data_IF_866493478777
#
_entry.id   IF_866493478777
#
_cell.length_a   1.000
_cell.length_b   1.000
_cell.length_c   1.000
_cell.angle_alpha   90.00
_cell.angle_beta   90.00
_cell.angle_gamma   90.00
#
_symmetry.space_group_name_H-M   'P 1'
#
loop_
_entity.id
_entity.type
_entity.pdbx_description
1 polymer ?
#
# COMPACT_ATOMS: atom_id res chain seq x y z
N UNK A 1 49.64 -25.65 5.38
CA UNK A 1 49.34 -24.41 4.69
C UNK A 1 47.65 -24.28 4.31
N UNK A 2 47.49 -23.88 5.06
CA UNK A 2 45.69 -23.33 5.01
C UNK A 2 45.02 -21.48 4.12
N UNK A 3 44.56 -22.22 2.95
CA UNK A 3 44.01 -21.27 1.74
C UNK A 3 42.53 -21.37 2.11
N UNK A 4 42.23 -20.44 3.05
CA UNK A 4 41.06 -20.45 2.72
C UNK A 4 40.76 -18.64 1.74
N UNK A 5 39.50 -19.79 1.14
CA UNK A 5 39.19 -18.67 -0.32
C UNK A 5 38.22 -18.59 0.20
N UNK A 6 37.89 -16.86 0.13
CA UNK A 6 36.45 -16.16 0.83
C UNK A 6 35.29 -16.93 -0.76
N UNK A 7 34.51 -17.36 0.45
CA UNK A 7 33.30 -17.82 -0.82
C UNK A 7 32.77 -16.80 -1.02
N UNK A 8 32.29 -16.55 -2.47
CA UNK A 8 31.24 -15.27 -3.08
C UNK A 8 30.43 -15.24 -2.08
N UNK A 9 29.82 -13.54 -2.13
CA UNK A 9 28.45 -12.94 -1.25
C UNK A 9 27.53 -14.16 -1.71
N UNK A 10 26.86 -14.56 -0.83
CA UNK A 10 25.76 -15.61 -1.27
C UNK A 10 24.74 -14.90 -1.32
N UNK A 11 24.12 -14.18 -1.79
CA UNK A 11 22.78 -12.97 -2.25
C UNK A 11 21.93 -13.76 -1.66
N UNK A 12 21.08 -13.20 -0.50
CA UNK A 12 19.45 -13.55 -0.54
C UNK A 12 18.78 -12.87 -1.14
N UNK A 13 17.67 -13.84 -1.46
CA UNK A 13 16.56 -13.19 -2.28
C UNK A 13 15.39 -13.13 -1.58
N UNK A 14 15.06 -11.83 -0.88
CA UNK A 14 13.40 -11.73 -0.34
C UNK A 14 12.48 -11.68 -1.43
N UNK A 15 11.11 -12.29 -1.17
CA UNK A 15 10.11 -12.23 -2.25
C UNK A 15 9.27 -11.63 -1.40
N UNK A 16 8.38 -10.79 -1.85
CA UNK A 16 7.28 -9.48 -1.51
C UNK A 16 6.05 -9.59 -2.46
N UNK A 17 5.98 -10.64 -3.62
CA UNK A 17 5.18 -11.15 -4.08
C UNK A 17 3.46 -11.05 -3.85
N UNK A 18 3.78 -12.20 -2.16
CA UNK A 18 2.46 -12.35 -1.84
C UNK A 18 2.29 -11.14 -0.74
N UNK A 19 2.95 -10.55 0.04
CA UNK A 19 2.16 -9.49 0.67
C UNK A 19 2.25 -8.36 -0.09
N UNK A 20 2.74 -7.87 -0.81
CA UNK A 20 1.90 -6.73 -1.42
C UNK A 20 0.54 -7.29 -2.55
N UNK A 21 0.45 -8.68 -2.88
CA UNK A 21 -0.74 -9.06 -3.34
C UNK A 21 -2.26 -9.14 -2.33
N UNK A 22 -1.17 -8.85 -1.13
CA UNK A 22 -2.42 -9.05 -0.22
C UNK A 22 -3.12 -8.24 0.96
N UNK A 23 -1.93 -6.98 0.87
CA UNK A 23 -2.39 -6.28 1.55
C UNK A 23 -2.73 -4.72 0.64
N UNK A 24 -3.69 -4.23 0.78
CA UNK A 24 -4.55 -3.65 -0.41
C UNK A 24 -3.15 -1.73 0.01
N UNK A 25 -3.27 -1.79 0.88
CA UNK A 25 -2.49 -0.25 0.67
C UNK A 25 -0.88 -0.68 0.44
N UNK A 26 0.06 -1.65 0.19
CA UNK A 26 1.20 -2.12 -0.15
C UNK A 26 0.56 -2.23 -1.87
N UNK A 27 -0.33 -2.66 -2.16
CA UNK A 27 -0.77 -2.97 -3.65
C UNK A 27 -0.94 -1.75 -4.19
N UNK A 28 -1.39 -0.77 -3.51
CA UNK A 28 -1.79 0.87 -4.26
C UNK A 28 -0.66 1.35 -4.05
N UNK A 29 0.48 1.22 -3.43
CA UNK A 29 1.87 2.49 -3.21
C UNK A 29 3.12 1.42 -3.13
N UNK A 30 3.22 0.11 -4.23
CA UNK A 30 4.13 -0.68 -4.03
C UNK A 30 5.24 -0.13 -4.20
N UNK A 31 5.51 1.22 -5.25
CA UNK A 31 6.48 2.07 -5.32
C UNK A 31 7.14 2.39 -4.24
N UNK A 32 6.77 3.36 -3.06
CA UNK A 32 6.66 4.15 -2.12
C UNK A 32 7.18 3.21 -1.20
N UNK A 33 6.47 1.52 -1.15
CA UNK A 33 7.24 0.65 -0.26
C UNK A 33 8.56 0.30 -0.29
N UNK A 34 8.82 -0.08 -2.08
CA UNK A 34 10.00 -0.16 -2.42
C UNK A 34 11.32 0.96 -1.57
N UNK A 35 10.86 2.04 -2.07
CA UNK A 35 11.50 3.10 -1.88
C UNK A 35 12.09 3.21 -0.22
N UNK A 36 10.92 2.81 0.66
CA UNK A 36 11.24 2.70 2.06
C UNK A 36 12.08 1.54 2.23
N UNK A 37 12.05 0.33 1.86
CA UNK A 37 12.65 -0.99 2.02
C UNK A 37 14.57 -0.07 1.57
N UNK A 38 14.63 0.27 0.69
CA UNK A 38 15.80 0.79 -0.04
C UNK A 38 16.32 1.44 1.18
N UNK A 39 15.59 2.64 1.68
CA UNK A 39 16.13 3.54 2.59
C UNK A 39 16.52 2.89 3.72
N UNK A 40 15.67 1.99 4.36
CA UNK A 40 15.87 1.38 5.50
C UNK A 40 17.28 0.57 5.56
N UNK A 41 17.88 -0.25 4.43
CA UNK A 41 18.19 -1.02 4.09
C UNK A 41 19.95 -0.11 3.35
N UNK A 42 19.75 1.20 3.27
CA UNK A 42 20.72 2.05 2.88
C UNK A 42 22.38 1.78 3.90
N UNK A 43 23.55 1.98 3.82
CA UNK A 43 24.61 1.57 4.05
C UNK A 43 24.85 0.75 5.03
N UNK A 44 23.75 -0.60 5.19
CA UNK A 44 23.41 -1.66 5.96
C UNK A 44 23.97 -3.36 5.16
N UNK A 45 23.70 -3.21 3.69
CA UNK A 45 23.50 -4.20 2.81
C UNK A 45 23.71 -3.81 1.41
N UNK A 46 24.48 -4.37 1.22
CA UNK A 46 24.18 -3.87 -0.74
C UNK A 46 23.08 -4.59 -1.53
N UNK A 47 22.40 -4.04 -1.90
CA UNK A 47 21.01 -4.65 -2.39
C UNK A 47 20.44 -4.30 -4.02
N UNK A 48 19.94 -5.08 -4.28
CA UNK A 48 19.23 -4.91 -5.65
C UNK A 48 18.14 -5.52 -6.26
N UNK A 49 17.05 -4.26 -6.56
CA UNK A 49 15.85 -4.69 -7.24
C UNK A 49 15.64 -5.52 -7.88
N UNK A 50 14.73 -6.75 -8.73
CA UNK A 50 15.12 -7.69 -9.33
C UNK A 50 13.65 -7.17 -10.39
N UNK A 51 14.00 -6.23 -11.90
CA UNK A 51 13.32 -5.58 -12.46
C UNK A 51 12.07 -5.99 -13.25
N UNK A 52 11.00 -6.24 -12.72
CA UNK A 52 10.00 -5.94 -13.15
C UNK A 52 9.36 -7.51 -12.16
N UNK A 53 9.76 -7.26 -11.32
CA UNK A 53 9.54 -8.75 -10.31
C UNK A 53 9.77 -7.56 -8.49
N UNK A 54 8.86 -8.17 -7.18
CA UNK A 54 8.90 -8.02 -6.22
C UNK A 54 9.74 -8.64 -5.90
N UNK A 55 11.00 -8.58 -5.79
CA UNK A 55 12.13 -9.28 -5.31
C UNK A 55 13.22 -8.39 -4.84
N UNK A 56 13.84 -8.57 -3.98
CA UNK A 56 15.11 -7.98 -3.12
C UNK A 56 16.07 -9.15 -3.21
N UNK A 57 17.17 -8.62 -4.16
CA UNK A 57 18.45 -9.23 -3.68
C UNK A 57 19.25 -8.25 -2.62
N UNK A 58 19.69 -9.17 -1.03
CA UNK A 58 20.20 -8.29 -0.66
C UNK A 58 22.05 -9.57 -0.52
N UNK A 59 23.08 -8.63 0.06
CA UNK A 59 24.57 -9.27 0.03
C UNK A 59 24.82 -8.64 1.67
N UNK A 60 24.74 -9.58 2.41
CA UNK A 60 25.45 -9.37 3.85
C UNK A 60 27.06 -9.56 3.84
N UNK A 61 27.65 -8.21 3.51
CA UNK A 61 28.64 -7.90 4.00
C UNK A 61 29.53 -8.23 5.21
N UNK A 62 28.84 -8.30 6.28
CA UNK A 62 28.85 -7.80 7.76
C UNK A 62 28.55 -9.49 8.50
N UNK A 63 29.50 -9.80 8.81
CA UNK A 63 29.17 -11.80 9.52
C UNK A 63 28.34 -11.15 10.78
N UNK A 64 28.47 -10.20 11.31
CA UNK A 64 27.35 -10.11 12.64
C UNK A 64 25.79 -9.91 12.36
N UNK A 65 25.71 -9.50 10.82
CA UNK A 65 24.25 -8.90 10.78
C UNK A 65 23.23 -10.68 9.52
N UNK A 66 22.29 -10.87 10.46
CA UNK A 66 21.42 -12.07 10.58
C UNK A 66 21.36 -11.64 9.01
N UNK A 67 20.10 -12.44 9.01
CA UNK A 67 19.19 -12.35 7.45
C UNK A 67 17.95 -12.41 8.16
N UNK A 68 17.40 -12.18 9.64
CA UNK A 68 16.46 -11.81 10.40
C UNK A 68 16.17 -10.80 10.77
N UNK A 69 17.93 -10.14 10.94
CA UNK A 69 17.49 -8.38 11.38
C UNK A 69 17.29 -7.95 9.80
N UNK A 70 17.53 -7.88 8.72
CA UNK A 70 17.56 -7.59 7.28
C UNK A 70 16.14 -7.57 6.93
N UNK A 71 15.22 -8.79 7.35
CA UNK A 71 13.66 -9.23 7.09
C UNK A 71 12.82 -8.14 8.12
N UNK A 72 13.24 -8.05 9.35
CA UNK A 72 12.71 -7.29 10.05
C UNK A 72 12.68 -5.60 9.98
N UNK A 73 14.22 -5.17 9.38
CA UNK A 73 14.22 -4.04 9.00
C UNK A 73 12.82 -3.54 7.24
N UNK A 74 12.76 -4.95 6.82
CA UNK A 74 12.01 -4.54 5.93
C UNK A 74 10.70 -4.64 5.93
N UNK A 75 10.39 -5.46 6.86
CA UNK A 75 8.81 -5.81 7.55
C UNK A 75 8.14 -4.11 8.16
N UNK A 76 9.41 -3.50 9.06
CA UNK A 76 9.21 -2.27 9.42
C UNK A 76 9.04 -1.41 8.46
N UNK A 77 9.73 -0.63 7.31
CA UNK A 77 9.53 -0.29 6.35
C UNK A 77 8.09 -0.23 5.55
N UNK A 78 7.47 -1.27 5.97
CA UNK A 78 5.69 -1.75 4.70
C UNK A 78 5.35 -1.15 5.31
N UNK A 79 5.22 -1.26 7.33
CA UNK A 79 4.11 -0.70 8.20
C UNK A 79 3.49 0.71 7.71
N UNK A 80 4.29 1.35 7.53
CA UNK A 80 3.43 2.72 7.32
C UNK A 80 2.96 2.52 5.95
N UNK A 81 3.33 2.39 4.62
CA UNK A 81 2.84 2.59 3.36
C UNK A 81 1.42 1.53 3.46
N UNK A 82 1.55 0.01 3.94
CA UNK A 82 0.68 -0.43 4.54
C UNK A 82 -0.58 0.07 4.98
N UNK A 83 -0.48 0.67 5.99
CA UNK A 83 -1.86 1.01 7.06
C UNK A 83 -1.97 2.16 6.99
N UNK A 84 -1.45 3.61 5.96
CA UNK A 84 -1.70 4.99 6.35
C UNK A 84 -2.83 5.01 5.44
N UNK A 85 -3.62 5.50 6.08
CA UNK A 85 -5.00 6.12 5.42
C UNK A 85 -5.61 6.20 3.71
N UNK A 86 -5.83 5.78 2.88
CA UNK A 86 -5.93 6.23 1.37
C UNK A 86 -6.78 7.90 1.29
N UNK A 87 -6.32 8.40 0.32
CA UNK A 87 -6.50 9.55 -0.04
C UNK A 87 -7.50 9.02 -0.89
N UNK A 88 -8.52 10.30 -1.24
CA UNK A 88 -9.89 10.34 -2.53
C UNK A 88 -8.82 9.71 -3.97
N UNK A 89 -7.76 9.95 -4.20
CA UNK A 89 -7.54 9.75 -5.16
C UNK A 89 -7.19 8.08 -5.21
N UNK A 90 -6.55 7.30 -4.71
CA UNK A 90 -6.18 5.81 -4.34
C UNK A 90 -7.69 4.96 -3.69
N UNK A 91 -8.61 5.78 -2.88
CA UNK A 91 -9.79 4.90 -2.73
C UNK A 91 -10.64 4.87 -4.24
N UNK A 92 -10.61 5.71 -4.60
CA UNK A 92 -11.32 5.81 -6.29
C UNK A 92 -11.00 4.99 -7.23
N UNK A 93 -9.37 4.57 -7.44
CA UNK A 93 -9.08 3.76 -7.55
C UNK A 93 -9.12 2.45 -7.45
N UNK A 94 -9.14 2.40 -6.18
CA UNK A 94 -9.52 1.08 -5.52
C UNK A 94 -10.26 0.62 -5.99
N UNK A 95 -11.66 1.53 -5.41
CA UNK A 95 -13.21 0.91 -6.30
C UNK A 95 -13.65 1.45 -7.18
N UNK A 96 -12.73 1.65 -7.85
CA UNK A 96 -14.17 2.38 -9.35
C UNK A 96 -14.80 2.71 -9.46
N UNK A 97 -14.94 3.79 -8.58
CA UNK A 97 -16.06 4.87 -7.94
C UNK A 97 -15.71 6.27 -8.64
N UNK A 98 -16.38 7.12 -8.74
CA UNK A 98 -16.98 8.44 -9.25
C UNK A 98 -16.77 9.12 -7.96
N UNK A 99 -15.69 10.78 -7.99
CA UNK A 99 -16.21 11.96 -7.06
C UNK A 99 -17.45 11.70 -6.63
N UNK A 100 -18.25 12.04 -7.63
CA UNK A 100 -20.27 12.14 -7.42
C UNK A 100 -20.02 11.22 -6.26
N UNK A 101 -20.15 9.42 -6.73
CA UNK A 101 -20.23 8.13 -5.47
C UNK A 101 -19.53 8.77 -4.25
N UNK A 102 -18.38 8.69 -4.48
CA UNK A 102 -17.42 9.20 -3.16
C UNK A 102 -17.86 10.36 -2.13
N UNK A 103 -18.61 11.24 -2.90
CA UNK A 103 -19.28 12.48 -1.87
C UNK A 103 -20.70 12.33 -1.32
N UNK A 104 -21.31 11.56 -1.98
CA UNK A 104 -22.94 10.93 -1.95
C UNK A 104 -22.29 10.31 -0.60
N UNK A 105 -21.99 9.25 -0.88
CA UNK A 105 -21.70 7.65 -0.10
C UNK A 105 -21.01 7.71 1.38
N UNK A 106 -20.16 9.47 1.07
CA UNK A 106 -19.26 9.71 2.51
C UNK A 106 -20.60 10.73 3.10
N UNK A 107 -21.56 11.43 2.56
CA UNK A 107 -22.41 12.21 3.04
C UNK A 107 -23.28 11.71 4.03
N UNK A 108 -23.78 10.39 3.41
CA UNK A 108 -24.83 9.45 3.60
C UNK A 108 -24.15 8.72 4.91
N UNK A 109 -23.39 8.39 4.98
CA UNK A 109 -22.54 7.13 5.70
C UNK A 109 -22.06 6.14 5.72
N UNK A 110 -22.74 5.46 4.12
CA UNK A 110 -22.31 4.24 3.52
C UNK A 110 -20.79 4.71 3.57
N UNK A 111 -20.14 5.28 3.65
CA UNK A 111 -18.42 5.44 2.98
C UNK A 111 -17.88 6.01 4.09
N UNK A 112 -17.59 5.43 5.51
CA UNK A 112 -17.10 5.76 7.06
C UNK A 112 -15.71 6.63 6.11
N UNK A 113 -15.52 7.77 6.93
CA UNK A 113 -14.19 8.71 7.24
C UNK A 113 -13.48 7.53 7.72
N UNK A 114 -12.06 8.19 7.61
CA UNK A 114 -11.22 8.00 8.90
C UNK A 114 -10.45 8.92 9.45
N UNK A 115 -10.24 10.06 8.76
CA UNK A 115 -9.77 11.31 9.65
C UNK A 115 -10.02 12.57 8.35
N UNK A 116 -8.96 13.06 7.59
CA UNK A 116 -8.24 14.30 7.12
C UNK A 116 -7.09 14.27 7.00
N UNK A 117 -6.43 14.68 6.00
CA UNK A 117 -5.25 14.52 5.73
C UNK A 117 -4.98 16.54 4.69
N UNK A 118 -4.27 17.40 5.61
CA UNK A 118 -3.82 18.76 4.88
C UNK A 118 -2.86 18.49 3.71
N UNK A 119 -3.21 18.91 2.60
CA UNK A 119 -2.52 18.95 1.44
C UNK A 119 -1.90 20.15 1.18
N UNK A 120 -0.49 20.95 1.77
CA UNK A 120 -0.22 22.23 1.92
C UNK A 120 0.39 22.13 0.31
N UNK A 121 -0.31 22.84 -0.24
CA UNK A 121 -0.58 23.47 -1.84
C UNK A 121 -0.11 24.88 -1.76
N UNK A 122 -0.22 25.78 -2.66
CA UNK A 122 -0.32 27.36 -2.57
C UNK A 122 -1.45 27.92 -1.87
N UNK A 123 -2.60 27.40 -1.27
CA UNK A 123 -3.85 27.15 -0.54
C UNK A 123 -4.08 25.92 0.04
N UNK A 124 -3.56 25.83 1.13
CA UNK A 124 -3.80 24.37 1.68
C UNK A 124 -5.11 23.86 1.90
N UNK A 125 -5.69 22.64 1.51
CA UNK A 125 -6.61 22.09 1.40
C UNK A 125 -6.86 20.84 1.79
N UNK A 126 -8.10 20.35 2.93
CA UNK A 126 -7.85 19.42 3.59
C UNK A 126 -9.31 18.66 2.97
N UNK A 127 -8.82 17.47 3.13
CA UNK A 127 -8.88 15.96 2.69
C UNK A 127 -9.81 14.92 3.17
N UNK A 128 -10.80 14.64 2.68
CA UNK A 128 -10.92 13.33 3.57
C UNK A 128 -9.84 11.70 3.18
N UNK A 129 -10.06 11.36 4.45
CA UNK A 129 -9.11 9.92 4.34
C UNK A 129 -9.67 8.81 4.67
N UNK A 130 -9.59 7.65 4.04
CA UNK A 130 -9.97 6.19 4.21
C UNK A 130 -9.48 5.11 4.79
N UNK A 131 -9.95 4.42 5.28
CA UNK A 131 -9.03 3.49 6.81
C UNK A 131 -8.73 2.38 5.34
N UNK A 132 -7.81 1.83 5.20
CA UNK A 132 -7.10 1.02 4.35
C UNK A 132 -7.89 -0.84 4.53
N UNK A 133 -8.40 -0.85 6.24
CA UNK A 133 -8.97 -2.23 6.20
C UNK A 133 -10.31 -2.01 5.51
N UNK A 134 -10.99 -1.14 5.68
CA UNK A 134 -12.83 -0.89 5.43
C UNK A 134 -12.45 -1.07 3.78
N UNK A 135 -11.29 -0.18 3.16
CA UNK A 135 -11.86 -0.66 1.76
C UNK A 135 -11.67 -2.04 1.47
N UNK A 136 -10.50 -2.42 2.00
CA UNK A 136 -9.89 -3.82 1.44
C UNK A 136 -11.37 -4.36 1.65
N UNK A 137 -12.21 -4.46 2.71
CA UNK A 137 -13.32 -5.09 2.75
C UNK A 137 -14.63 -4.75 1.60
N UNK A 138 -14.49 -3.44 1.21
CA UNK A 138 -15.26 -3.17 0.10
C UNK A 138 -15.15 -3.72 -1.64
N UNK A 139 -13.63 -3.70 -1.33
CA UNK A 139 -12.85 -4.44 -2.67
C UNK A 139 -13.07 -5.70 -2.67
N UNK A 140 -13.13 -6.87 -1.73
CA UNK A 140 -13.32 -7.90 -1.81
C UNK A 140 -14.91 -8.36 -1.79
N UNK A 141 -15.64 -7.12 -1.41
CA UNK A 141 -16.70 -7.81 -1.58
C UNK A 141 -17.52 -6.77 -2.55
N UNK A 142 -17.17 -6.55 -4.31
CA UNK A 142 -17.50 -5.66 -5.44
C UNK A 142 -19.30 -5.50 -5.19
N UNK A 143 -20.11 -6.16 -4.72
CA UNK A 143 -21.83 -6.36 -4.65
C UNK A 143 -22.28 -5.19 -3.60
N UNK A 144 -21.39 -5.04 -2.99
CA UNK A 144 -21.69 -3.59 -2.05
C UNK A 144 -22.00 -2.34 -2.55
N UNK A 145 -21.22 -2.22 -3.50
CA UNK A 145 -20.88 -0.70 -4.55
C UNK A 145 -21.78 -1.14 -5.55
N UNK A 146 -22.08 -2.42 -6.01
CA UNK A 146 -23.55 -2.45 -6.93
C UNK A 146 -24.99 -2.44 -6.21
N UNK A 147 -24.81 -2.35 -5.26
CA UNK A 147 -26.14 -2.54 -4.07
C UNK A 147 -26.18 -0.63 -4.22
N UNK A 148 -25.49 -0.60 -3.51
CA UNK A 148 -25.29 0.83 -3.65
C UNK A 148 -25.91 2.12 -5.20
N UNK A 149 -24.97 1.61 -6.11
CA UNK A 149 -25.98 1.92 -7.21
C UNK A 149 -27.08 1.90 -7.57
N UNK A 150 -27.27 0.85 -7.09
CA UNK A 150 -29.07 0.15 -7.51
C UNK A 150 -29.76 0.86 -6.46
N UNK A 151 -29.50 1.08 -5.29
CA UNK A 151 -30.06 1.95 -4.49
C UNK A 151 -30.45 3.37 -4.63
N UNK A 152 -29.54 3.88 -5.10
CA UNK A 152 -29.44 5.26 -6.03
C UNK A 152 -30.26 5.54 -7.21
N UNK A 153 -30.15 4.83 -7.85
CA UNK A 153 -30.72 4.69 -9.39
C UNK A 153 -32.52 4.57 -8.71
N UNK A 154 -32.59 3.82 -7.65
CA UNK A 154 -33.90 3.89 -7.61
C UNK A 154 -34.87 5.34 -6.69
N UNK A 155 -33.96 5.68 -5.72
CA UNK A 155 -34.19 6.74 -5.53
C UNK A 155 -34.36 8.26 -6.42
N UNK A 156 -33.31 8.07 -7.14
CA UNK A 156 -33.74 9.39 -8.36
C UNK A 156 -34.74 8.81 -9.28
N UNK A 157 -35.13 8.03 -9.33
CA UNK A 157 -36.19 7.19 -10.35
C UNK A 157 -37.58 8.14 -9.35
N UNK A 158 -38.40 7.95 -8.16
CA UNK A 158 -38.95 8.12 -7.43
C UNK A 158 -39.03 9.85 -7.32
N UNK A 159 -37.57 10.25 -7.19
CA UNK A 159 -37.84 12.12 -7.05
C UNK A 159 -37.96 12.54 -8.53
N UNK A 160 -38.42 12.09 -9.28
CA UNK A 160 -38.63 12.44 -11.23
C UNK A 160 -40.03 12.27 -11.37
N UNK A 161 -40.95 11.19 -10.83
CA UNK A 161 -42.30 11.03 -11.16
C UNK A 161 -43.00 11.64 -9.88
#
# INVERSE_FOLDING_TARGET
MVSVTASTPEWARLNFTSIRRHHLGLALRWDEARRQISAALRGVVKREWIDGADHLLVETTHPDLSLRSIILRCTDALVGPARRPLTPRLLMAALSITNKERLRWTKDGRLPRSGSVTIRAAHPVSVSTYGVDTVAELVADPSIIAAWRRADASAERQATG
#
